data_IF_232835772932
#
_entry.id   IF_232835772932
#
_cell.length_a   1.000
_cell.length_b   1.000
_cell.length_c   1.000
_cell.angle_alpha   90.00
_cell.angle_beta   90.00
_cell.angle_gamma   90.00
#
_symmetry.space_group_name_H-M   'P 1'
#
loop_
_entity.id
_entity.type
_entity.pdbx_description
1 polymer ?
#
# COMPACT_ATOMS: atom_id res chain seq x y z
N UNK A 1 -7.54 -68.91 50.22
CA UNK A 1 -8.61 -67.88 50.45
C UNK A 1 -8.73 -67.49 49.39
N UNK A 2 -10.47 -67.47 49.03
CA UNK A 2 -11.53 -66.61 48.70
C UNK A 2 -11.11 -66.03 47.27
N UNK A 3 -12.67 -66.13 46.72
CA UNK A 3 -14.04 -66.92 46.53
C UNK A 3 -14.10 -67.05 45.34
N UNK A 4 -15.08 -67.70 44.92
CA UNK A 4 -15.65 -68.49 43.51
C UNK A 4 -17.14 -67.59 43.48
N UNK A 5 -17.63 -67.81 42.32
CA UNK A 5 -18.37 -67.87 41.80
C UNK A 5 -19.86 -66.83 41.33
N UNK A 6 -20.28 -67.54 39.94
CA UNK A 6 -21.45 -66.88 39.29
C UNK A 6 -20.78 -66.47 37.75
N UNK A 7 -20.47 -67.12 36.27
CA UNK A 7 -21.79 -68.31 36.10
C UNK A 7 -23.11 -67.59 35.47
N UNK A 8 -23.17 -67.94 34.27
CA UNK A 8 -24.70 -67.75 33.33
C UNK A 8 -25.26 -66.88 33.24
N UNK A 9 -25.34 -66.27 32.07
CA UNK A 9 -26.51 -66.38 31.04
C UNK A 9 -26.44 -66.21 29.46
N UNK A 10 -26.65 -67.44 28.84
CA UNK A 10 -26.25 -67.04 27.27
C UNK A 10 -27.99 -66.35 26.71
N UNK A 11 -28.23 -65.37 25.96
CA UNK A 11 -29.68 -65.34 25.74
C UNK A 11 -29.25 -64.50 24.12
N UNK A 12 -30.10 -66.13 23.71
CA UNK A 12 -30.39 -65.83 22.73
C UNK A 12 -31.04 -64.53 21.74
N UNK A 13 -30.66 -63.67 21.57
CA UNK A 13 -31.48 -62.34 20.90
C UNK A 13 -31.83 -62.55 19.54
N UNK A 14 -32.73 -62.65 19.04
CA UNK A 14 -32.99 -63.00 17.51
C UNK A 14 -34.02 -61.66 17.63
N UNK A 15 -33.02 -60.06 17.00
CA UNK A 15 -33.42 -59.57 17.06
C UNK A 15 -33.74 -59.21 15.02
N UNK A 16 -34.94 -59.98 15.06
CA UNK A 16 -35.59 -60.15 13.28
C UNK A 16 -35.58 -58.76 13.69
N UNK A 17 -34.81 -57.68 13.24
CA UNK A 17 -35.46 -56.21 13.03
C UNK A 17 -35.71 -56.44 11.17
N UNK A 18 -37.09 -56.77 11.62
CA UNK A 18 -37.75 -56.99 10.05
C UNK A 18 -37.78 -55.69 9.43
N UNK A 19 -37.47 -56.24 7.83
CA UNK A 19 -37.21 -55.38 7.06
C UNK A 19 -38.02 -54.23 6.61
N UNK A 20 -38.80 -53.64 7.80
CA UNK A 20 -39.50 -52.07 7.31
C UNK A 20 -38.38 -50.91 7.32
N UNK A 21 -36.95 -51.22 7.38
CA UNK A 21 -36.08 -49.77 7.68
C UNK A 21 -35.95 -49.34 6.36
N UNK A 22 -36.46 -49.43 5.25
CA UNK A 22 -35.48 -48.75 4.12
C UNK A 22 -35.83 -47.74 3.36
N UNK A 23 -36.81 -47.17 3.87
CA UNK A 23 -37.87 -45.82 3.41
C UNK A 23 -37.12 -44.96 4.62
N UNK A 24 -36.43 -45.27 5.66
CA UNK A 24 -36.56 -44.09 6.84
C UNK A 24 -34.95 -43.79 6.99
N UNK A 25 -34.23 -44.67 6.25
CA UNK A 25 -32.53 -44.32 5.73
C UNK A 25 -32.47 -43.40 4.81
N UNK A 26 -32.91 -43.24 3.66
CA UNK A 26 -33.68 -42.35 2.84
C UNK A 26 -33.98 -40.76 3.80
N UNK A 27 -34.55 -41.14 4.02
CA UNK A 27 -34.84 -39.49 5.20
C UNK A 27 -33.86 -39.32 5.67
N UNK A 28 -33.02 -40.31 6.52
CA UNK A 28 -32.37 -39.59 7.50
C UNK A 28 -30.83 -38.94 6.86
N UNK A 29 -30.86 -39.83 5.41
CA UNK A 29 -29.52 -39.48 4.66
C UNK A 29 -30.05 -38.27 4.11
N UNK A 30 -31.51 -37.96 3.70
CA UNK A 30 -31.54 -36.02 2.84
C UNK A 30 -31.84 -35.25 4.38
N UNK A 31 -31.77 -35.75 5.31
CA UNK A 31 -31.56 -34.64 6.31
C UNK A 31 -30.34 -34.09 7.15
N UNK A 32 -29.35 -35.46 6.68
CA UNK A 32 -27.88 -35.00 6.88
C UNK A 32 -27.07 -34.36 5.83
N UNK A 33 -28.13 -34.58 4.56
CA UNK A 33 -27.81 -33.93 3.08
C UNK A 33 -27.82 -32.28 3.19
N UNK A 34 -29.14 -31.75 4.14
CA UNK A 34 -29.84 -30.95 4.27
C UNK A 34 -29.02 -29.86 5.50
N UNK A 35 -28.69 -30.57 5.98
CA UNK A 35 -27.77 -30.23 7.43
C UNK A 35 -26.24 -29.93 6.90
N UNK A 36 -25.89 -30.63 5.98
CA UNK A 36 -24.32 -30.38 5.55
C UNK A 36 -24.25 -29.25 4.72
N UNK A 37 -25.43 -29.40 4.32
CA UNK A 37 -25.56 -28.29 2.96
C UNK A 37 -25.97 -26.78 3.33
N UNK A 38 -26.42 -26.36 4.49
CA UNK A 38 -26.72 -25.78 5.23
C UNK A 38 -25.91 -25.29 6.26
N UNK A 39 -24.87 -25.86 6.75
CA UNK A 39 -23.41 -25.94 7.01
C UNK A 39 -22.81 -25.00 6.16
N UNK A 40 -22.16 -25.77 4.98
CA UNK A 40 -21.80 -25.35 4.12
C UNK A 40 -21.99 -24.04 3.20
N UNK A 41 -23.43 -23.81 3.17
CA UNK A 41 -23.21 -22.32 2.53
C UNK A 41 -23.52 -20.85 3.87
N UNK A 42 -23.20 -21.41 5.18
CA UNK A 42 -22.45 -20.80 6.24
C UNK A 42 -21.26 -20.61 6.45
N UNK A 43 -20.50 -21.42 6.07
CA UNK A 43 -19.43 -21.67 6.01
C UNK A 43 -18.44 -20.66 4.55
N UNK A 44 -19.59 -21.00 3.87
CA UNK A 44 -19.08 -19.90 2.20
C UNK A 44 -19.72 -18.53 2.58
N UNK A 45 -20.67 -18.17 3.67
CA UNK A 45 -20.58 -17.01 3.71
C UNK A 45 -19.44 -16.32 4.62
N UNK A 46 -19.44 -17.00 5.59
CA UNK A 46 -18.75 -16.40 6.48
C UNK A 46 -16.71 -16.46 5.66
N UNK A 47 -16.78 -17.22 4.79
CA UNK A 47 -15.08 -17.26 3.85
C UNK A 47 -15.32 -15.91 3.02
N UNK A 48 -17.04 -15.63 2.40
CA UNK A 48 -16.77 -14.17 1.60
C UNK A 48 -16.59 -12.95 2.65
N UNK A 49 -17.18 -12.92 3.83
CA UNK A 49 -17.60 -11.92 4.97
C UNK A 49 -16.21 -12.00 5.19
N UNK A 50 -15.31 -12.42 5.86
CA UNK A 50 -13.37 -12.77 5.73
C UNK A 50 -13.01 -12.07 4.59
N UNK A 51 -13.05 -12.53 3.36
CA UNK A 51 -12.49 -12.12 2.45
C UNK A 51 -12.39 -10.74 1.90
N UNK A 52 -13.85 -10.31 1.95
CA UNK A 52 -14.28 -8.81 1.95
C UNK A 52 -13.68 -7.90 2.64
N UNK A 53 -13.95 -8.11 4.25
CA UNK A 53 -12.82 -7.51 5.23
C UNK A 53 -11.73 -7.44 5.02
N UNK A 54 -10.79 -8.73 4.52
CA UNK A 54 -9.27 -8.63 3.63
C UNK A 54 -9.30 -7.33 2.55
N UNK A 55 -10.04 -7.21 1.74
CA UNK A 55 -10.34 -6.60 1.37
C UNK A 55 -10.20 -5.30 1.50
N UNK A 56 -11.25 -4.42 2.32
CA UNK A 56 -11.52 -3.39 2.48
C UNK A 56 -10.13 -3.11 3.43
N UNK A 57 -9.36 -4.00 4.30
CA UNK A 57 -8.41 -3.92 4.93
C UNK A 57 -7.19 -3.51 3.88
N UNK A 58 -7.30 -4.40 2.97
CA UNK A 58 -6.19 -4.04 1.93
C UNK A 58 -6.03 -2.96 0.85
N UNK A 59 -7.47 -2.08 0.71
CA UNK A 59 -7.48 -0.79 0.53
C UNK A 59 -7.26 0.07 1.43
N UNK A 60 -7.33 0.46 2.62
CA UNK A 60 -7.60 0.38 3.72
C UNK A 60 -5.91 0.88 3.80
N UNK A 61 -4.78 -0.32 3.40
CA UNK A 61 -3.45 -0.59 3.86
C UNK A 61 -2.71 0.44 3.02
N UNK A 62 -3.26 0.40 1.48
CA UNK A 62 -2.88 0.57 0.42
C UNK A 62 -2.99 2.25 0.45
N UNK A 63 -3.99 2.55 0.59
CA UNK A 63 -4.08 4.06 0.53
C UNK A 63 -2.78 4.80 1.85
N UNK A 64 -3.05 4.26 2.87
CA UNK A 64 -1.97 4.75 3.76
C UNK A 64 -0.78 4.76 3.54
N UNK A 65 -0.26 3.84 2.85
CA UNK A 65 0.69 3.51 2.13
C UNK A 65 1.53 4.82 1.09
N UNK A 66 0.27 4.59 -0.26
CA UNK A 66 0.27 5.68 -0.73
C UNK A 66 0.42 7.17 -0.44
N UNK A 67 -0.05 7.67 0.39
CA UNK A 67 -0.44 8.95 1.91
C UNK A 67 1.01 8.88 2.40
N UNK A 68 1.65 8.02 2.64
CA UNK A 68 3.20 7.96 3.57
C UNK A 68 4.10 8.36 2.05
N UNK A 69 3.80 7.66 1.08
CA UNK A 69 4.96 8.17 0.08
C UNK A 69 4.69 9.77 -0.26
N UNK A 70 3.20 9.59 -0.67
CA UNK A 70 3.12 11.36 -0.95
C UNK A 70 3.95 12.53 0.01
N UNK A 71 3.66 11.94 1.52
CA UNK A 71 4.46 12.53 2.58
C UNK A 71 6.04 12.75 2.91
N UNK A 72 6.54 11.34 2.29
CA UNK A 72 7.50 11.92 1.97
C UNK A 72 8.22 12.55 0.70
N UNK A 73 8.01 12.64 -0.18
CA UNK A 73 8.56 13.06 -1.33
C UNK A 73 7.75 14.85 -1.17
N UNK A 74 6.52 15.00 -0.23
CA UNK A 74 6.94 16.65 0.02
C UNK A 74 7.90 17.20 0.91
N UNK A 75 8.34 16.10 2.46
CA UNK A 75 9.69 16.32 2.92
C UNK A 75 10.76 16.67 2.17
N UNK A 76 10.92 15.26 1.23
CA UNK A 76 12.68 16.11 0.84
C UNK A 76 12.54 17.59 0.36
N UNK A 77 13.93 17.70 1.03
CA UNK A 77 14.45 19.03 0.82
C UNK A 77 14.40 19.77 -0.82
N UNK A 78 13.85 20.62 -1.68
CA UNK A 78 13.78 20.60 -2.87
C UNK A 78 15.54 20.51 -3.50
N UNK A 79 15.54 20.18 -4.39
CA UNK A 79 17.30 19.75 -5.44
C UNK A 79 17.75 21.33 -5.46
N UNK A 80 18.95 21.75 -5.21
CA UNK A 80 19.53 22.70 -5.24
C UNK A 80 19.88 23.14 -7.06
N UNK A 81 19.39 24.30 -7.41
CA UNK A 81 19.23 24.25 -8.70
C UNK A 81 20.36 25.55 -8.87
N UNK A 82 21.54 25.46 -9.67
CA UNK A 82 22.36 26.13 -10.68
C UNK A 82 21.71 27.38 -11.38
N UNK A 83 22.06 28.37 -11.63
CA UNK A 83 21.77 29.18 -12.77
C UNK A 83 22.65 28.24 -13.79
N UNK A 84 22.42 28.90 -15.21
CA UNK A 84 23.39 29.01 -16.38
C UNK A 84 24.36 29.84 -16.23
N UNK A 85 25.01 29.56 -16.43
CA UNK A 85 26.57 30.78 -16.93
C UNK A 85 26.04 31.51 -17.81
N UNK A 86 26.77 32.86 -17.96
CA UNK A 86 26.40 33.89 -18.48
C UNK A 86 27.12 33.98 -19.51
N UNK A 87 27.36 33.29 -20.93
CA UNK A 87 28.35 33.40 -22.08
C UNK A 87 27.77 34.77 -23.34
N UNK A 88 29.30 34.62 -23.43
CA UNK A 88 29.64 36.17 -24.67
C UNK A 88 30.24 35.27 -25.96
N UNK A 89 29.30 35.70 -27.09
CA UNK A 89 29.71 35.20 -27.97
C UNK A 89 30.47 36.75 -29.27
N UNK A 90 31.74 36.18 -29.16
CA UNK A 90 32.30 37.08 -30.25
C UNK A 90 33.22 37.00 -31.28
N UNK A 91 32.77 37.78 -32.65
CA UNK A 91 32.99 37.10 -33.48
C UNK A 91 34.73 38.27 -34.21
N UNK A 92 35.15 37.12 -34.48
CA UNK A 92 36.29 37.98 -34.98
C UNK A 92 36.13 37.85 -36.54
N UNK A 93 36.30 39.33 -36.84
CA UNK A 93 36.74 39.34 -38.24
C UNK A 93 37.91 38.40 -39.11
N UNK A 94 38.27 38.34 -40.40
CA UNK A 94 38.79 38.27 -41.14
C UNK A 94 40.12 39.15 -40.75
N UNK A 95 41.52 39.02 -40.47
CA UNK A 95 42.37 39.81 -40.40
C UNK A 95 43.61 38.46 -41.21
N UNK A 96 44.83 39.69 -41.91
CA UNK A 96 46.01 38.86 -41.99
C UNK A 96 46.84 39.42 -40.72
N UNK A 97 47.61 38.33 -40.11
CA UNK A 97 48.96 38.53 -39.11
C UNK A 97 49.91 39.35 -39.51
N UNK A 98 51.10 39.59 -38.54
CA UNK A 98 52.18 39.86 -38.98
C UNK A 98 53.09 39.49 -39.85
N UNK A 99 52.78 37.83 -39.49
CA UNK A 99 53.31 36.75 -40.33
C UNK A 99 52.78 36.76 -41.96
N UNK A 100 51.93 37.51 -42.08
CA UNK A 100 51.39 37.01 -43.35
C UNK A 100 50.41 36.33 -42.96
N UNK A 101 50.20 35.59 -42.34
CA UNK A 101 49.15 34.37 -42.23
C UNK A 101 47.40 35.03 -42.15
N UNK A 102 46.64 34.10 -42.98
CA UNK A 102 45.08 35.23 -42.88
C UNK A 102 44.10 34.26 -42.04
N UNK A 103 43.84 34.85 -41.21
CA UNK A 103 43.08 34.59 -40.08
C UNK A 103 41.49 34.46 -40.47
N UNK A 104 40.66 33.62 -40.83
CA UNK A 104 39.43 33.63 -41.10
C UNK A 104 38.65 34.32 -39.88
N UNK A 105 37.82 34.66 -40.46
CA UNK A 105 36.20 34.32 -39.33
C UNK A 105 36.11 33.76 -38.60
N UNK A 106 36.25 33.75 -37.14
CA UNK A 106 35.84 32.82 -35.95
C UNK A 106 35.03 33.33 -35.09
N UNK A 107 34.25 32.61 -34.62
CA UNK A 107 32.98 32.88 -33.28
C UNK A 107 34.28 32.09 -31.77
N UNK A 108 34.07 33.20 -30.95
CA UNK A 108 34.71 32.75 -29.42
C UNK A 108 33.70 32.82 -28.54
N UNK A 109 33.53 31.99 -27.70
CA UNK A 109 32.64 31.87 -26.18
C UNK A 109 33.86 32.18 -25.27
N UNK A 110 33.43 33.31 -24.65
CA UNK A 110 33.84 33.76 -23.21
C UNK A 110 32.69 33.63 -22.32
N UNK A 111 33.03 32.81 -21.34
CA UNK A 111 32.43 32.69 -19.86
C UNK A 111 32.47 33.87 -19.34
N UNK A 112 31.54 35.22 -18.88
CA UNK A 112 31.48 36.26 -18.38
C UNK A 112 31.31 36.13 -17.17
N UNK A 113 30.45 35.45 -16.62
CA UNK A 113 30.32 35.46 -15.14
C UNK A 113 29.61 33.70 -14.97
N UNK A 114 29.86 32.52 -13.60
CA UNK A 114 29.42 31.87 -13.18
C UNK A 114 28.35 32.01 -12.62
N UNK A 115 27.45 30.85 -13.43
CA UNK A 115 25.91 30.99 -12.82
C UNK A 115 26.15 29.87 -11.00
N UNK A 116 25.31 31.51 -10.31
CA UNK A 116 25.70 30.85 -9.38
C UNK A 116 24.19 30.08 -8.78
N UNK A 117 24.81 29.18 -7.39
CA UNK A 117 24.10 28.30 -7.02
C UNK A 117 22.58 29.30 -6.25
N UNK A 118 21.78 28.83 -6.91
CA UNK A 118 19.98 29.31 -6.34
C UNK A 118 19.94 28.23 -5.16
N UNK A 119 20.28 29.09 -3.89
CA UNK A 119 19.72 28.33 -2.90
C UNK A 119 18.39 29.00 -2.37
N UNK A 120 17.33 28.38 -1.92
CA UNK A 120 16.39 29.06 -1.31
C UNK A 120 16.32 29.41 -0.03
N UNK A 121 15.75 29.42 0.59
CA UNK A 121 15.64 30.29 2.38
C UNK A 121 15.85 29.05 3.00
N UNK A 122 15.37 28.08 2.43
CA UNK A 122 15.29 26.79 3.76
C UNK A 122 16.88 25.80 3.67
N UNK A 123 17.39 26.53 2.64
CA UNK A 123 19.05 25.59 2.78
C UNK A 123 19.86 26.43 3.63
N UNK A 124 19.42 28.13 3.75
CA UNK A 124 20.12 29.36 4.43
C UNK A 124 19.78 29.55 5.86
N UNK A 125 18.95 28.98 5.78
CA UNK A 125 18.04 28.72 7.20
C UNK A 125 18.63 28.04 7.93
N UNK A 126 19.37 27.44 8.72
CA UNK A 126 20.00 26.43 9.41
C UNK A 126 19.25 27.02 11.11
N UNK A 127 17.79 26.40 10.92
CA UNK A 127 16.92 25.95 12.23
C UNK A 127 16.11 28.03 12.37
N UNK A 128 15.37 28.00 11.67
CA UNK A 128 13.95 28.20 12.24
C UNK A 128 12.63 27.24 11.89
N UNK A 129 12.37 26.94 13.21
CA UNK A 129 11.59 25.72 13.42
C UNK A 129 10.50 25.63 12.20
N UNK A 130 10.49 24.33 11.46
CA UNK A 130 8.88 23.93 10.89
C UNK A 130 8.05 24.37 11.89
N UNK A 131 7.02 25.12 11.12
CA UNK A 131 5.77 25.97 11.94
C UNK A 131 5.14 24.86 12.08
N UNK A 132 4.74 23.94 13.08
CA UNK A 132 3.92 23.28 13.45
C UNK A 132 2.49 23.75 12.87
N UNK A 133 2.11 23.50 11.44
CA UNK A 133 0.93 23.86 11.15
C UNK A 133 -0.46 23.54 11.89
N UNK A 134 -0.87 24.36 13.34
CA UNK A 134 -1.56 23.80 13.84
C UNK A 134 -3.06 24.26 13.08
N UNK A 135 -3.66 22.59 13.47
CA UNK A 135 -4.65 22.10 12.10
C UNK A 135 -5.81 23.74 12.77
N UNK A 136 -5.87 24.08 11.52
CA UNK A 136 -7.48 24.94 11.62
C UNK A 136 -8.14 24.13 12.27
N UNK A 137 -8.46 25.06 13.55
CA UNK A 137 -9.97 24.84 14.14
C UNK A 137 -11.19 24.81 13.31
N UNK A 138 -11.62 23.73 13.19
CA UNK A 138 -13.15 23.36 12.42
C UNK A 138 -13.80 24.44 13.32
N UNK A 139 -14.35 25.48 12.71
CA UNK A 139 -15.66 26.24 13.22
C UNK A 139 -16.47 26.08 13.89
N UNK A 140 -16.76 26.52 14.92
CA UNK A 140 -17.18 26.14 16.32
C UNK A 140 -18.70 25.87 15.59
N UNK A 141 -19.76 25.21 16.19
CA UNK A 141 -20.93 25.30 16.45
C UNK A 141 -21.44 26.11 17.30
N UNK A 142 -22.25 27.51 17.03
CA UNK A 142 -22.76 28.07 17.73
C UNK A 142 -24.43 27.38 17.62
N UNK A 143 -24.16 26.90 19.12
CA UNK A 143 -25.31 26.18 19.24
C UNK A 143 -25.62 27.28 20.41
N UNK A 144 -26.92 27.57 20.31
CA UNK A 144 -27.82 28.97 21.06
C UNK A 144 -27.97 28.73 22.10
N UNK A 145 -28.54 29.87 22.50
CA UNK A 145 -28.90 30.11 23.42
C UNK A 145 -29.79 32.04 23.33
#
# INVERSE_FOLDING_TARGET
MGNSGRLWFLGLGVFLFSCAGIKDWDRYEKYQADRNFSRQKYEEKLLEERVKKKMEKGEDLYEKEVKKAIVSLLREPPAPVKAPDTVLRVLILPYVSQDGALNTAKYVFLRVEEGRWILGDYLIGGKEGVKLLTPLKEGGKDEGK
#
